data_IF_956988837319
#
_entry.id   IF_956988837319
#
_cell.length_a   1.000
_cell.length_b   1.000
_cell.length_c   1.000
_cell.angle_alpha   90.00
_cell.angle_beta   90.00
_cell.angle_gamma   90.00
#
_symmetry.space_group_name_H-M   'P 1'
#
loop_
_entity.id
_entity.type
_entity.pdbx_description
1 polymer ?
#
# COMPACT_ATOMS: atom_id res chain seq x y z
N UNK A 1 13.90 -9.61 10.96
CA UNK A 1 12.64 -9.73 10.24
C UNK A 1 11.49 -9.92 11.23
N UNK A 2 11.30 -10.61 12.14
CA UNK A 2 10.31 -10.38 13.84
C UNK A 2 10.27 -9.43 14.21
N UNK A 3 10.72 -8.83 14.44
CA UNK A 3 10.72 -7.39 15.40
C UNK A 3 9.84 -5.94 14.10
N UNK A 4 10.58 -6.39 12.96
CA UNK A 4 9.37 -5.12 11.91
C UNK A 4 8.23 -5.74 11.74
N UNK A 5 8.30 -7.32 11.67
CA UNK A 5 6.62 -7.48 11.48
C UNK A 5 5.87 -7.32 12.59
N UNK A 6 6.62 -7.22 13.37
CA UNK A 6 5.68 -7.27 14.87
C UNK A 6 4.90 -5.67 14.42
N UNK A 7 6.13 -4.48 14.72
CA UNK A 7 5.83 -3.63 14.70
C UNK A 7 4.88 -3.01 13.32
N UNK A 8 5.03 -3.75 12.07
CA UNK A 8 3.99 -3.60 10.85
C UNK A 8 2.43 -4.08 11.54
N UNK A 9 2.63 -5.26 12.60
CA UNK A 9 1.33 -5.34 12.79
C UNK A 9 0.75 -4.97 13.61
N UNK A 10 1.50 -4.70 14.86
CA UNK A 10 1.02 -3.29 16.33
C UNK A 10 0.54 -2.01 14.99
N UNK A 11 1.23 -1.59 14.11
CA UNK A 11 1.02 -0.27 13.65
C UNK A 11 -0.56 -0.88 12.20
N UNK A 12 -0.52 -1.52 12.53
CA UNK A 12 -1.82 -2.32 12.07
C UNK A 12 -3.09 -2.28 12.81
N UNK A 13 -2.90 -2.77 14.39
CA UNK A 13 -3.70 -3.09 14.84
C UNK A 13 -4.35 -2.01 15.51
N UNK A 14 -3.29 -0.68 16.52
CA UNK A 14 -3.75 0.18 16.27
C UNK A 14 -5.09 1.36 15.56
N UNK A 15 -5.27 0.73 14.26
CA UNK A 15 -6.28 1.33 13.62
C UNK A 15 -7.37 0.32 13.51
N UNK A 16 -7.71 -0.65 14.19
CA UNK A 16 -8.86 -1.26 14.36
C UNK A 16 -9.99 -0.78 15.68
N UNK A 17 -11.12 -1.01 15.83
CA UNK A 17 -11.94 -1.02 16.43
C UNK A 17 -11.72 -2.21 17.43
N UNK A 18 -11.47 -2.63 18.98
CA UNK A 18 -11.25 -3.47 19.81
C UNK A 18 -12.09 -4.71 20.10
N UNK A 19 -12.77 -5.02 18.52
CA UNK A 19 -13.39 -6.52 18.46
C UNK A 19 -13.88 -7.41 17.84
N UNK A 20 -12.61 -7.29 16.94
CA UNK A 20 -11.90 -8.70 15.95
C UNK A 20 -11.64 -9.73 16.43
N UNK A 21 -12.54 -10.67 16.60
CA UNK A 21 -12.10 -12.13 17.07
C UNK A 21 -10.80 -12.92 16.28
N UNK A 22 -10.14 -13.77 16.69
CA UNK A 22 -8.82 -14.39 16.64
C UNK A 22 -8.92 -15.16 14.95
N UNK A 23 -10.39 -15.80 14.51
CA UNK A 23 -10.97 -16.53 13.91
C UNK A 23 -10.54 -16.15 12.48
N UNK A 24 -10.67 -14.42 12.50
CA UNK A 24 -10.95 -13.64 11.72
C UNK A 24 -9.70 -13.86 10.21
N UNK A 25 -9.94 -14.08 9.14
CA UNK A 25 -8.74 -13.92 8.17
C UNK A 25 -8.03 -12.25 8.04
N UNK A 26 -7.18 -12.26 7.64
CA UNK A 26 -6.48 -10.65 7.37
C UNK A 26 -7.23 -10.46 5.89
N UNK A 27 -7.29 -11.63 4.92
CA UNK A 27 -8.57 -11.21 3.73
C UNK A 27 -9.87 -10.34 3.95
N UNK A 28 -10.53 -11.38 5.17
CA UNK A 28 -11.92 -10.93 5.39
C UNK A 28 -11.58 -9.41 5.93
N UNK A 29 -10.74 -9.12 6.38
CA UNK A 29 -10.31 -7.53 6.85
C UNK A 29 -10.49 -6.54 5.71
N UNK A 30 -9.55 -7.26 4.97
CA UNK A 30 -9.60 -6.39 3.71
C UNK A 30 -10.95 -6.10 3.06
N UNK A 31 -11.63 -7.41 2.72
CA UNK A 31 -12.41 -7.40 2.04
C UNK A 31 -13.78 -6.02 2.12
N UNK A 32 -13.66 -6.04 3.68
CA UNK A 32 -14.66 -5.48 4.82
C UNK A 32 -14.42 -3.94 4.79
N UNK A 33 -12.63 -4.17 4.90
CA UNK A 33 -12.61 -2.24 4.12
C UNK A 33 -13.11 -1.89 3.39
N UNK A 34 -12.61 -2.92 2.27
CA UNK A 34 -13.14 -2.60 0.46
C UNK A 34 -14.49 -2.17 0.31
N UNK A 35 -15.11 -2.75 1.07
CA UNK A 35 -16.80 -2.89 1.50
C UNK A 35 -17.20 -1.48 2.10
N UNK A 36 -16.58 -1.35 3.03
CA UNK A 36 -17.37 -0.09 3.86
C UNK A 36 -16.72 1.30 2.85
N UNK A 37 -15.71 1.24 2.50
CA UNK A 37 -14.91 2.08 1.76
C UNK A 37 -15.68 2.27 0.50
N UNK A 38 -16.21 1.39 -0.33
CA UNK A 38 -17.47 1.41 -1.89
C UNK A 38 -18.66 2.25 -1.20
N UNK A 39 -19.01 1.54 0.19
CA UNK A 39 -20.47 1.90 0.81
C UNK A 39 -20.32 3.73 0.95
N UNK A 40 -19.15 3.69 1.88
CA UNK A 40 -19.17 5.44 2.41
C UNK A 40 -18.77 6.36 0.90
N UNK A 41 -18.26 6.29 -0.31
CA UNK A 41 -18.01 6.53 -1.16
C UNK A 41 -19.35 6.92 -1.96
N UNK A 42 -20.09 5.80 -2.40
CA UNK A 42 -21.60 5.62 -2.74
C UNK A 42 -22.35 6.79 -2.52
N UNK A 43 -21.94 7.09 -1.16
CA UNK A 43 -22.90 7.94 -0.16
C UNK A 43 -22.62 9.32 -0.35
N UNK A 44 -21.11 9.68 -1.05
CA UNK A 44 -20.97 10.82 -1.61
C UNK A 44 -20.85 10.99 -2.56
N UNK A 45 -20.68 12.76 -3.07
CA UNK A 45 -20.59 13.05 -4.05
C UNK A 45 -19.43 12.69 -5.16
N UNK A 46 -19.42 12.93 -6.25
CA UNK A 46 -18.56 11.90 -7.24
C UNK A 46 -16.99 12.11 -7.03
N UNK A 47 -17.18 13.77 -6.62
CA UNK A 47 -15.57 14.21 -6.07
C UNK A 47 -14.95 14.75 -4.45
N UNK A 48 -15.86 13.35 -3.63
CA UNK A 48 -15.64 14.13 -2.33
C UNK A 48 -15.18 11.84 -2.10
N UNK A 49 -14.40 11.33 -3.00
CA UNK A 49 -14.20 10.06 -2.73
C UNK A 49 -13.01 10.08 -1.96
N UNK A 50 -13.06 9.28 -0.62
CA UNK A 50 -12.05 9.00 -0.11
C UNK A 50 -11.37 7.77 0.34
N UNK A 51 -10.15 8.05 0.45
CA UNK A 51 -9.79 5.89 0.76
C UNK A 51 -8.75 5.66 1.07
N UNK A 52 -9.34 5.01 2.53
CA UNK A 52 -8.24 4.29 3.90
C UNK A 52 -6.92 3.97 3.05
N UNK A 53 -5.65 4.58 4.13
CA UNK A 53 -4.37 4.09 3.54
C UNK A 53 -4.14 2.64 2.82
N UNK A 54 -4.74 1.83 3.98
CA UNK A 54 -4.98 0.11 3.45
C UNK A 54 -5.19 -0.01 2.16
N UNK A 55 -6.21 0.64 1.98
CA UNK A 55 -6.91 0.46 0.34
C UNK A 55 -6.05 1.15 -0.83
N UNK A 56 -5.67 2.18 -0.74
CA UNK A 56 -4.42 2.93 -1.37
C UNK A 56 -3.01 2.16 -1.61
N UNK A 57 -2.26 0.95 -0.65
CA UNK A 57 -1.21 -0.04 -0.39
C UNK A 57 -2.19 -0.82 -1.08
N UNK A 58 -2.97 -1.52 -1.20
CA UNK A 58 -3.66 -2.53 -2.04
C UNK A 58 -3.73 -2.23 -3.43
N UNK A 59 -4.23 -0.48 -3.75
CA UNK A 59 -4.34 -0.42 -4.84
C UNK A 59 -2.83 -0.08 -5.95
N UNK A 60 -1.87 -0.02 -4.96
CA UNK A 60 -0.29 0.22 -5.39
C UNK A 60 -0.18 -0.79 -5.87
N UNK A 61 -0.27 -2.50 -5.07
CA UNK A 61 0.83 -3.36 -5.26
C UNK A 61 -0.26 -4.01 -6.73
N UNK A 62 -1.66 -3.95 -6.65
CA UNK A 62 -2.42 -4.05 -8.11
C UNK A 62 -1.94 -3.68 -9.39
N UNK A 63 -1.64 -2.74 -9.10
CA UNK A 63 -1.01 -1.71 -10.28
C UNK A 63 0.67 -1.81 -10.69
N UNK A 64 1.56 -2.36 -9.16
CA UNK A 64 2.84 -2.68 -9.73
C UNK A 64 2.33 -4.08 -10.32
N UNK A 65 1.64 -5.30 -10.31
CA UNK A 65 1.65 -6.49 -10.25
C UNK A 65 0.94 -6.28 -11.98
N UNK A 66 -0.38 -5.94 -11.85
CA UNK A 66 -1.30 -5.84 -13.41
C UNK A 66 -0.92 -5.15 -14.01
N UNK A 67 0.03 -4.12 -13.75
CA UNK A 67 -0.27 -2.91 -14.62
C UNK A 67 -1.04 -2.37 -15.01
N UNK A 68 -0.73 -0.96 -16.02
CA UNK A 68 -1.76 0.09 -16.37
C UNK A 68 -3.14 -0.66 -16.65
N UNK A 69 -3.25 -1.31 -17.63
CA UNK A 69 -4.65 -2.24 -18.26
C UNK A 69 -5.05 -2.90 -16.80
N UNK A 70 -4.64 -3.77 -16.52
CA UNK A 70 -5.49 -4.49 -15.53
C UNK A 70 -6.03 -3.87 -13.98
N UNK A 71 -5.30 -2.61 -14.04
CA UNK A 71 -5.74 -1.53 -12.99
C UNK A 71 -6.74 -0.76 -13.53
N UNK A 72 -7.07 -0.24 -14.36
CA UNK A 72 -7.89 0.32 -15.13
C UNK A 72 -9.48 -0.54 -15.12
N UNK A 73 -8.81 -1.89 -15.94
CA UNK A 73 -10.12 -2.75 -15.83
C UNK A 73 -11.24 -3.05 -15.27
N UNK A 74 -10.27 -3.07 -13.61
CA UNK A 74 -10.42 -3.48 -11.97
C UNK A 74 -11.29 -2.10 -11.91
N UNK A 75 -10.63 -1.02 -11.81
CA UNK A 75 -11.18 0.80 -11.75
C UNK A 75 -12.68 0.79 -12.14
N UNK A 76 -12.63 0.29 -13.61
CA UNK A 76 -13.92 0.31 -14.47
C UNK A 76 -14.97 -0.33 -13.65
N UNK A 77 -14.49 -1.65 -13.23
CA UNK A 77 -15.43 -2.56 -12.52
C UNK A 77 -16.34 -2.51 -11.09
N UNK A 78 -14.97 -1.96 -10.43
CA UNK A 78 -15.43 -1.61 -8.91
C UNK A 78 -15.42 -0.26 -8.55
N UNK A 79 -16.71 -0.11 -9.13
CA UNK A 79 -16.82 1.46 -8.73
C UNK A 79 -16.53 1.84 -7.18
N UNK A 80 -16.30 3.34 -7.20
CA UNK A 80 -16.21 3.94 -5.71
C UNK A 80 -15.36 2.94 -5.01
N UNK A 81 -14.05 2.22 -4.86
CA UNK A 81 -13.78 1.19 -4.12
C UNK A 81 -12.30 1.62 -4.56
N UNK A 82 -11.94 1.24 -5.86
CA UNK A 82 -10.41 2.22 -5.95
C UNK A 82 -10.31 3.45 -6.70
N UNK A 83 -9.53 3.91 -5.96
CA UNK A 83 -8.88 5.16 -6.38
C UNK A 83 -8.54 5.16 -7.70
N UNK A 84 -8.67 7.03 -8.55
CA UNK A 84 -8.18 7.02 -9.57
C UNK A 84 -7.20 7.03 -9.86
N UNK A 85 -5.95 6.74 -10.96
CA UNK A 85 -4.96 6.63 -11.73
C UNK A 85 -3.98 7.77 -10.53
N UNK A 86 -4.49 9.12 -11.17
CA UNK A 86 -4.00 10.25 -11.05
C UNK A 86 -3.70 10.21 -8.88
N UNK A 87 -4.85 10.04 -8.61
CA UNK A 87 -5.17 9.58 -7.11
C UNK A 87 -3.83 8.75 -6.30
N UNK A 88 -3.69 7.42 -7.45
CA UNK A 88 -2.48 6.66 -7.04
C UNK A 88 -0.94 6.93 -7.57
N UNK A 89 -0.89 7.74 -8.40
CA UNK A 89 0.46 8.40 -8.76
C UNK A 89 0.85 9.62 -7.21
N UNK A 90 -0.30 10.23 -7.28
CA UNK A 90 0.03 10.87 -6.28
C UNK A 90 0.30 10.91 -5.07
N UNK A 91 -0.75 9.60 -5.03
CA UNK A 91 0.30 8.59 -2.82
C UNK A 91 1.41 8.08 -3.34
N UNK A 92 1.88 7.43 -4.48
CA UNK A 92 3.08 6.88 -4.37
C UNK A 92 4.13 7.93 -4.48
N UNK A 93 4.23 8.97 -5.52
CA UNK A 93 4.83 10.01 -5.30
C UNK A 93 5.22 10.91 -4.35
N UNK A 94 4.09 10.50 -2.85
CA UNK A 94 4.04 11.31 -2.07
C UNK A 94 4.95 10.51 -0.81
N UNK A 95 5.06 9.28 -1.35
CA UNK A 95 5.69 7.80 -0.45
C UNK A 95 7.03 8.00 -0.56
N UNK A 96 7.37 7.59 -2.07
CA UNK A 96 8.85 7.52 -2.55
C UNK A 96 9.52 9.13 -2.33
N UNK A 97 10.35 8.88 -1.29
CA UNK A 97 11.69 9.68 -1.41
C UNK A 97 11.98 9.96 -2.87
N UNK A 98 12.36 11.12 -3.30
CA UNK A 98 11.94 11.14 -4.83
C UNK A 98 13.87 10.37 -5.15
N UNK A 99 14.22 9.40 -6.06
CA UNK A 99 15.75 9.41 -5.70
C UNK A 99 16.33 10.75 -6.39
N UNK A 100 17.58 11.29 -6.09
CA UNK A 100 17.84 12.68 -6.12
C UNK A 100 19.77 11.99 -6.99
N UNK A 101 19.52 12.54 -7.87
CA UNK A 101 20.82 12.10 -8.70
C UNK A 101 22.55 12.48 -8.03
N UNK A 102 23.10 11.56 -7.84
CA UNK A 102 24.81 11.72 -7.26
C UNK A 102 24.02 11.68 -5.68
N UNK A 103 23.11 11.32 -5.16
CA UNK A 103 22.48 11.14 -3.58
C UNK A 103 22.61 9.10 -3.63
N UNK A 104 23.44 8.44 -2.70
CA UNK A 104 23.29 7.26 -2.42
C UNK A 104 22.42 6.82 -1.41
N UNK A 105 21.41 6.33 -1.21
CA UNK A 105 20.38 5.96 -0.04
C UNK A 105 21.01 4.80 0.47
N UNK A 106 22.07 5.08 1.15
CA UNK A 106 22.69 3.78 2.08
C UNK A 106 22.18 3.21 3.36
N UNK A 107 21.45 4.26 3.56
CA UNK A 107 20.62 3.65 5.17
C UNK A 107 19.71 2.43 4.45
N UNK A 108 18.58 2.88 3.52
CA UNK A 108 17.14 2.50 2.74
C UNK A 108 18.60 0.96 2.40
N UNK A 109 19.61 0.99 1.79
CA UNK A 109 20.15 0.03 1.31
C UNK A 109 20.87 -0.70 2.59
N UNK A 110 21.35 -0.41 3.21
CA UNK A 110 21.66 -1.17 4.56
C UNK A 110 20.73 -1.72 4.78
N UNK A 111 18.76 -1.52 5.54
CA UNK A 111 17.80 -1.82 5.40
C UNK A 111 17.38 -3.24 5.13
N UNK A 112 18.02 -2.49 3.55
CA UNK A 112 17.49 -3.98 2.82
C UNK A 112 17.92 -5.06 2.98
N UNK A 113 19.98 -5.16 3.13
CA UNK A 113 20.46 -5.99 3.42
C UNK A 113 20.30 -6.86 4.50
N UNK A 114 19.99 -5.74 5.41
CA UNK A 114 19.62 -6.45 6.58
C UNK A 114 18.53 -7.39 6.86
N UNK A 115 17.35 -6.67 6.39
CA UNK A 115 15.93 -7.78 6.35
C UNK A 115 16.16 -8.77 5.29
N UNK A 116 17.24 -8.67 4.33
CA UNK A 116 17.22 -10.20 3.37
C UNK A 116 18.39 -10.71 3.89
N UNK A 117 19.35 -11.16 5.05
CA UNK A 117 20.61 -11.51 5.27
C UNK A 117 21.35 -11.55 4.19
N UNK A 118 21.06 -10.45 3.35
CA UNK A 118 22.47 -9.92 2.20
C UNK A 118 24.13 -9.90 2.62
N UNK A 119 24.90 -10.29 2.18
CA UNK A 119 26.21 -9.52 2.49
C UNK A 119 26.59 -8.29 2.16
N UNK A 120 26.91 -7.29 2.80
CA UNK A 120 27.00 -5.75 2.61
C UNK A 120 28.38 -5.39 1.73
N UNK A 121 28.44 -6.34 0.69
CA UNK A 121 29.40 -6.00 -0.43
C UNK A 121 28.43 -5.27 -1.65
N UNK A 122 28.54 -4.16 -1.81
CA UNK A 122 28.39 -3.35 -3.45
C UNK A 122 29.00 -2.94 -3.94
N UNK A 123 28.98 -3.76 -5.67
CA UNK A 123 29.77 -3.40 -6.47
C UNK A 123 29.01 -2.05 -7.14
N UNK A 124 29.65 -1.42 -7.46
CA UNK A 124 29.10 0.10 -8.90
C UNK A 124 30.16 0.37 -9.82
N UNK A 125 29.58 -0.34 -10.96
CA UNK A 125 29.78 -0.18 -12.74
C UNK A 125 28.99 0.92 -13.08
N UNK A 126 30.00 1.77 -14.12
CA UNK A 126 29.27 1.97 -15.47
C UNK A 126 28.80 1.14 -16.38
#
# INVERSE_FOLDING_TARGET
NEALKKKLLESWSSHYPSSVPSSVSNTEILLRILMDTSKQNSQRPKNQNSYNTTVKQFAVYIFFIGGRLVYEMLHANLQNTLPSLTTLFRFINKRTNRPQEGSFRFKELNTFLEERKLPKYIWIGE
#
